data_IF_085660380069
#
_entry.id   IF_085660380069
#
_cell.length_a   1.000
_cell.length_b   1.000
_cell.length_c   1.000
_cell.angle_alpha   90.00
_cell.angle_beta   90.00
_cell.angle_gamma   90.00
#
_symmetry.space_group_name_H-M   'P 1'
#
loop_
_entity.id
_entity.type
_entity.pdbx_description
1 polymer ?
#
# COMPACT_ATOMS: atom_id res chain seq x y z
N UNK A 1 -16.64 26.12 7.48
CA UNK A 1 -15.89 25.39 8.39
C UNK A 1 -15.35 26.55 9.57
N UNK A 2 -15.58 26.43 10.96
CA UNK A 2 -15.33 27.24 11.78
C UNK A 2 -13.40 27.34 12.60
N UNK A 3 -13.24 27.75 11.89
CA UNK A 3 -11.65 27.82 12.77
C UNK A 3 -11.84 28.16 14.75
N UNK A 4 -10.88 27.45 15.07
CA UNK A 4 -11.02 27.35 16.63
C UNK A 4 -9.22 28.09 16.61
N UNK A 5 -10.13 29.10 17.54
CA UNK A 5 -8.45 29.94 17.94
C UNK A 5 -8.10 29.30 18.92
N UNK A 6 -6.50 30.14 18.94
CA UNK A 6 -5.01 29.15 19.74
C UNK A 6 -5.43 28.65 20.98
N UNK A 7 -5.95 29.82 21.76
CA UNK A 7 -6.49 29.69 22.89
C UNK A 7 -7.43 28.43 23.45
N UNK A 8 -8.67 28.26 22.77
CA UNK A 8 -9.08 27.11 22.70
C UNK A 8 -8.43 25.76 22.64
N UNK A 9 -7.35 25.69 21.76
CA UNK A 9 -6.75 24.04 21.62
C UNK A 9 -5.67 24.09 22.63
N UNK A 10 -5.30 24.97 23.40
CA UNK A 10 -4.18 25.18 24.55
C UNK A 10 -5.51 24.78 25.72
N UNK A 11 -6.46 24.87 26.13
CA UNK A 11 -6.87 24.74 27.24
C UNK A 11 -7.38 23.19 26.54
N UNK A 12 -7.86 22.74 25.66
CA UNK A 12 -8.08 21.20 25.45
C UNK A 12 -7.03 20.51 25.30
N UNK A 13 -5.72 20.76 24.97
CA UNK A 13 -4.82 19.93 24.90
C UNK A 13 -3.77 20.54 25.74
N UNK A 14 -3.70 21.12 27.05
CA UNK A 14 -2.59 21.48 27.39
C UNK A 14 -2.11 20.38 28.09
N UNK A 15 -2.61 19.97 28.61
CA UNK A 15 -1.55 18.14 29.20
C UNK A 15 -0.47 18.01 28.03
N UNK A 16 -1.14 17.72 26.56
CA UNK A 16 -0.46 17.23 25.42
C UNK A 16 0.29 18.33 25.30
N UNK A 17 0.21 19.67 25.23
CA UNK A 17 1.39 20.42 24.79
C UNK A 17 2.43 20.48 26.10
N UNK A 18 1.94 20.39 26.97
CA UNK A 18 3.29 20.36 28.41
C UNK A 18 4.18 18.80 27.68
N UNK A 19 3.44 17.64 27.23
CA UNK A 19 4.33 16.54 27.48
C UNK A 19 4.91 16.51 26.05
N UNK A 20 4.45 17.80 25.17
CA UNK A 20 5.64 17.79 23.93
C UNK A 20 6.51 18.57 23.99
N UNK A 21 6.31 19.62 24.73
CA UNK A 21 7.31 20.92 25.49
C UNK A 21 8.51 19.58 26.25
N UNK A 22 7.61 18.80 27.12
CA UNK A 22 8.64 17.86 28.09
C UNK A 22 9.57 17.12 26.71
N UNK A 23 9.26 16.67 25.63
CA UNK A 23 10.08 16.01 24.80
C UNK A 23 11.10 16.53 23.92
N UNK A 24 10.42 17.82 23.70
CA UNK A 24 11.27 18.76 22.82
C UNK A 24 12.38 19.05 24.02
N UNK A 25 12.27 19.09 25.20
CA UNK A 25 13.32 19.68 26.23
C UNK A 25 14.19 18.30 26.34
N UNK A 26 13.10 17.25 26.34
CA UNK A 26 14.61 16.00 27.27
C UNK A 26 15.79 15.56 26.30
N UNK A 27 15.68 16.34 24.89
CA UNK A 27 16.52 16.02 23.37
C UNK A 27 16.61 14.16 23.18
N UNK A 28 15.97 13.39 23.46
CA UNK A 28 16.28 12.04 23.56
C UNK A 28 15.68 12.37 21.58
N UNK A 29 17.06 11.98 20.75
CA UNK A 29 16.56 11.84 19.35
C UNK A 29 15.90 10.20 19.74
N UNK A 30 14.51 9.93 19.36
CA UNK A 30 13.36 9.03 18.80
C UNK A 30 12.11 9.20 19.95
N UNK A 31 11.91 10.36 21.07
CA UNK A 31 11.11 9.50 21.93
C UNK A 31 9.65 10.83 21.04
N UNK A 32 9.87 11.67 20.76
CA UNK A 32 8.94 12.35 20.12
C UNK A 32 8.34 11.29 18.64
N UNK A 33 9.68 10.95 18.17
CA UNK A 33 9.04 10.10 16.67
C UNK A 33 8.39 8.61 17.46
N UNK A 34 8.54 8.22 18.83
CA UNK A 34 7.97 7.02 19.41
C UNK A 34 6.20 7.53 19.86
N UNK A 35 6.28 8.60 20.16
CA UNK A 35 4.91 9.14 20.70
C UNK A 35 3.98 9.50 19.47
N UNK A 36 5.39 9.90 18.59
CA UNK A 36 4.19 10.13 16.85
C UNK A 36 3.77 8.88 16.74
N UNK A 37 4.77 7.93 16.97
CA UNK A 37 4.03 6.54 15.76
C UNK A 37 3.13 5.69 16.77
N UNK A 38 3.38 6.10 18.24
CA UNK A 38 2.20 5.43 19.20
C UNK A 38 1.07 6.20 19.03
N UNK A 39 0.73 7.46 18.95
CA UNK A 39 -0.60 8.48 19.03
C UNK A 39 -1.08 8.69 17.67
N UNK A 40 -0.43 8.94 16.49
CA UNK A 40 -0.40 9.82 15.30
C UNK A 40 -0.31 9.04 14.45
N UNK A 41 0.46 8.41 14.23
CA UNK A 41 0.59 7.41 12.95
C UNK A 41 -0.03 6.33 13.08
N UNK A 42 -1.40 5.84 13.93
CA UNK A 42 -1.66 4.99 13.78
C UNK A 42 -3.63 5.39 13.07
N UNK A 43 -3.69 6.54 12.72
CA UNK A 43 -4.86 7.23 12.24
C UNK A 43 -5.29 7.40 10.83
N UNK A 44 -3.62 7.32 9.67
CA UNK A 44 -4.27 7.64 8.42
C UNK A 44 -3.48 6.72 7.67
N UNK A 45 -4.29 5.73 7.07
CA UNK A 45 -3.59 4.90 5.88
C UNK A 45 -2.25 4.28 5.87
N UNK A 46 -2.55 2.90 7.53
CA UNK A 46 -2.60 1.64 7.29
C UNK A 46 -3.88 1.23 7.73
N UNK A 47 -4.57 0.41 6.75
CA UNK A 47 -5.91 -0.26 7.13
C UNK A 47 -6.16 -0.35 8.79
N UNK A 48 -7.24 -0.32 8.91
CA UNK A 48 -7.13 -0.69 10.49
C UNK A 48 -7.15 -2.07 10.95
N UNK A 49 -6.47 -2.39 10.37
CA UNK A 49 -6.08 -4.58 10.26
C UNK A 49 -4.64 -4.56 9.95
N UNK A 50 -3.78 -3.30 9.92
CA UNK A 50 -2.55 -3.60 9.20
C UNK A 50 -2.17 -3.82 7.88
N UNK A 51 -3.04 -4.84 7.00
CA UNK A 51 -3.14 -5.49 6.04
C UNK A 51 -2.87 -4.53 4.82
N UNK A 52 -2.58 -3.67 4.94
CA UNK A 52 -2.64 -2.62 3.89
C UNK A 52 -1.59 -3.31 2.18
N UNK A 53 -1.01 -4.09 2.37
CA UNK A 53 -0.38 -4.75 1.24
C UNK A 53 -1.79 -5.49 0.60
N UNK A 54 -2.63 -6.18 1.15
CA UNK A 54 -3.19 -7.09 1.40
C UNK A 54 -4.61 -5.93 0.45
N UNK A 55 -4.76 -5.43 1.28
CA UNK A 55 -6.15 -4.30 0.90
C UNK A 55 -5.74 -3.13 -0.96
N UNK A 56 -4.73 -3.15 -1.26
CA UNK A 56 -4.23 -2.71 -1.80
C UNK A 56 -3.91 -3.96 -3.13
N UNK A 57 -3.34 -4.99 -2.92
CA UNK A 57 -3.34 -6.20 -4.11
C UNK A 57 -4.61 -6.39 -4.53
N UNK A 58 -5.78 -6.72 -3.52
CA UNK A 58 -7.01 -6.92 -3.91
C UNK A 58 -7.71 -5.37 -4.30
N UNK A 59 -7.83 -4.17 -3.92
CA UNK A 59 -7.70 -3.65 -5.02
C UNK A 59 -7.82 -3.20 -6.68
N UNK A 60 -6.08 -3.81 -6.67
CA UNK A 60 -5.67 -4.32 -8.00
C UNK A 60 -6.80 -5.74 -9.06
N UNK A 61 -6.29 -6.62 -8.26
CA UNK A 61 -7.32 -7.39 -8.64
C UNK A 61 -9.01 -6.89 -9.41
N UNK A 62 -9.54 -6.60 -8.14
CA UNK A 62 -10.94 -5.45 -8.99
C UNK A 62 -10.71 -4.63 -9.55
N UNK A 63 -9.69 -4.22 -9.88
CA UNK A 63 -9.48 -3.23 -11.08
C UNK A 63 -9.49 -3.66 -12.27
N UNK A 64 -8.40 -4.98 -12.16
CA UNK A 64 -8.40 -5.74 -13.68
C UNK A 64 -9.56 -6.57 -13.91
N UNK A 65 -10.81 -6.58 -13.00
CA UNK A 65 -12.02 -7.13 -13.20
C UNK A 65 -12.35 -8.67 -12.91
N UNK A 66 -11.68 -9.52 -11.35
CA UNK A 66 -11.83 -10.69 -11.00
C UNK A 66 -11.79 -10.11 -9.71
N UNK A 67 -13.41 -10.49 -9.08
CA UNK A 67 -13.41 -10.24 -7.39
C UNK A 67 -13.41 -11.63 -6.91
N UNK A 68 -13.57 -13.06 -8.35
CA UNK A 68 -13.33 -13.85 -7.21
C UNK A 68 -11.95 -14.39 -6.94
N UNK A 69 -10.77 -13.70 -7.93
CA UNK A 69 -9.46 -13.77 -7.05
C UNK A 69 -8.85 -12.94 -6.52
N UNK A 70 -9.72 -12.18 -5.59
CA UNK A 70 -9.48 -11.31 -4.46
C UNK A 70 -9.72 -12.50 -2.95
N UNK A 71 -10.69 -13.07 -3.48
CA UNK A 71 -11.02 -14.17 -2.23
C UNK A 71 -9.78 -14.89 -2.17
N UNK A 72 -9.59 -15.55 -3.21
CA UNK A 72 -8.63 -16.91 -3.20
C UNK A 72 -7.31 -16.34 -2.83
N UNK A 73 -6.89 -15.07 -3.16
CA UNK A 73 -5.68 -14.44 -3.22
C UNK A 73 -5.72 -14.44 -1.14
N UNK A 74 -6.55 -14.13 -0.62
CA UNK A 74 -6.85 -13.78 0.77
C UNK A 74 -6.48 -14.87 1.21
N UNK A 75 -7.07 -16.02 1.13
CA UNK A 75 -6.90 -17.28 1.81
C UNK A 75 -5.33 -17.76 1.66
N UNK A 76 -4.83 -17.79 0.67
CA UNK A 76 -3.27 -17.63 0.51
C UNK A 76 -2.65 -17.17 1.33
N UNK A 77 -2.67 -15.81 1.47
CA UNK A 77 -2.17 -15.05 2.24
C UNK A 77 -1.99 -15.24 3.82
N UNK A 78 -3.90 -15.63 4.27
CA UNK A 78 -3.51 -16.43 5.98
C UNK A 78 -3.19 -17.35 6.06
N UNK A 79 -2.47 -18.50 5.04
CA UNK A 79 -1.81 -19.68 5.07
C UNK A 79 -0.07 -19.04 4.89
N UNK A 80 0.32 -17.90 4.43
CA UNK A 80 1.80 -17.39 4.11
C UNK A 80 1.72 -16.88 5.71
N UNK A 81 0.97 -15.94 5.91
CA UNK A 81 1.34 -15.11 7.39
C UNK A 81 1.34 -16.26 8.26
N UNK A 82 0.65 -17.55 8.31
CA UNK A 82 0.56 -18.42 9.40
C UNK A 82 1.95 -18.98 9.59
N UNK A 83 2.88 -19.08 8.37
CA UNK A 83 4.40 -19.67 8.06
C UNK A 83 4.81 -18.67 8.42
N UNK A 84 4.61 -17.56 8.14
CA UNK A 84 5.65 -16.11 8.64
C UNK A 84 5.12 -15.08 9.20
N UNK A 85 5.18 -15.29 10.84
CA UNK A 85 4.61 -14.57 11.74
C UNK A 85 5.40 -13.33 11.83
N UNK A 86 5.00 -12.05 11.65
CA UNK A 86 5.41 -11.20 11.88
C UNK A 86 5.41 -10.23 10.25
N UNK A 87 5.00 -10.41 9.22
CA UNK A 87 4.58 -9.79 7.95
C UNK A 87 3.47 -8.41 7.92
N UNK A 88 2.80 -8.06 9.31
CA UNK A 88 1.46 -7.55 9.48
C UNK A 88 1.68 -6.04 9.37
N UNK A 89 2.76 -5.67 9.22
CA UNK A 89 3.10 -4.20 9.63
C UNK A 89 3.89 -3.62 8.54
N UNK A 90 4.43 -4.20 7.49
CA UNK A 90 5.87 -3.81 6.66
C UNK A 90 6.05 -5.14 5.93
N UNK A 91 5.42 -5.41 4.59
CA UNK A 91 5.76 -6.34 3.67
C UNK A 91 6.52 -5.86 3.23
N UNK A 92 7.97 -6.44 3.01
CA UNK A 92 9.52 -5.85 2.15
C UNK A 92 9.23 -6.39 0.89
N UNK A 93 10.12 -6.27 -0.21
CA UNK A 93 9.73 -6.41 -1.29
C UNK A 93 10.14 -8.10 -1.34
N UNK A 94 10.91 -8.74 -0.61
CA UNK A 94 11.55 -9.94 0.22
C UNK A 94 10.04 -11.07 0.02
N UNK A 95 9.29 -10.55 1.13
CA UNK A 95 8.15 -10.67 1.97
C UNK A 95 7.09 -11.31 0.34
N UNK A 96 6.69 -9.75 -0.14
CA UNK A 96 5.88 -9.84 -1.12
C UNK A 96 6.21 -10.51 -2.61
N UNK A 97 7.50 -10.78 -2.86
CA UNK A 97 8.76 -11.31 -3.81
C UNK A 97 7.97 -12.99 -3.23
N UNK A 98 7.84 -13.54 -1.93
CA UNK A 98 7.80 -14.81 -1.69
C UNK A 98 6.36 -14.89 -1.73
N UNK A 99 5.51 -14.24 -1.36
CA UNK A 99 4.10 -14.56 -1.80
C UNK A 99 3.69 -14.75 -3.31
N UNK A 100 3.85 -13.83 -4.18
CA UNK A 100 3.86 -14.07 -5.70
C UNK A 100 4.38 -15.18 -5.64
N UNK A 101 5.72 -16.02 -5.33
CA UNK A 101 5.75 -17.04 -5.86
C UNK A 101 5.28 -18.32 -5.57
N UNK A 102 4.16 -17.95 -4.11
CA UNK A 102 3.18 -18.96 -3.62
C UNK A 102 1.97 -18.69 -4.83
N UNK A 103 1.42 -17.73 -4.98
CA UNK A 103 0.81 -17.41 -6.14
C UNK A 103 1.02 -18.51 -7.38
N UNK A 104 2.44 -18.03 -7.58
CA UNK A 104 2.42 -18.81 -8.81
C UNK A 104 2.45 -20.55 -9.02
N UNK A 105 2.72 -21.16 -8.01
CA UNK A 105 3.01 -22.44 -7.40
C UNK A 105 1.36 -22.96 -7.51
N UNK A 106 0.92 -22.05 -6.99
CA UNK A 106 -0.78 -22.41 -7.00
C UNK A 106 -1.45 -21.95 -8.40
N UNK A 107 -1.28 -22.04 -9.45
CA UNK A 107 -1.78 -21.03 -10.75
C UNK A 107 -2.38 -20.15 -10.65
N UNK A 108 -2.18 -19.37 -9.65
CA UNK A 108 -3.05 -18.32 -9.81
C UNK A 108 -2.98 -17.53 -11.39
N UNK A 109 -3.81 -16.48 -11.59
CA UNK A 109 -3.68 -16.12 -13.10
C UNK A 109 -2.91 -14.84 -13.49
N UNK A 110 -1.86 -14.58 -12.57
CA UNK A 110 -1.48 -13.36 -12.97
C UNK A 110 0.05 -13.66 -13.89
N UNK A 111 0.70 -12.80 -14.59
CA UNK A 111 1.53 -12.66 -15.76
C UNK A 111 2.69 -12.75 -14.75
N UNK A 112 3.60 -13.78 -13.91
CA UNK A 112 4.60 -13.55 -13.21
C UNK A 112 5.81 -13.36 -13.72
N UNK A 113 6.07 -13.22 -15.30
CA UNK A 113 7.12 -12.81 -15.73
C UNK A 113 6.84 -11.07 -15.54
N UNK A 114 5.72 -10.45 -16.30
CA UNK A 114 5.37 -9.04 -15.31
C UNK A 114 5.60 -8.80 -14.15
N UNK A 115 5.27 -9.75 -13.65
CA UNK A 115 5.26 -9.19 -11.89
C UNK A 115 6.31 -9.40 -11.49
N UNK A 116 7.36 -10.45 -12.12
CA UNK A 116 8.85 -10.00 -11.33
C UNK A 116 9.68 -9.01 -11.55
N UNK A 117 9.51 -8.33 -12.72
CA UNK A 117 10.36 -7.13 -13.82
C UNK A 117 9.66 -6.08 -13.25
N UNK A 118 10.70 -5.18 -12.31
CA UNK A 118 10.35 -3.62 -11.87
C UNK A 118 10.64 -3.19 -12.99
N UNK A 119 9.29 -2.07 -12.80
CA UNK A 119 9.43 -1.56 -13.79
C UNK A 119 10.41 0.49 -13.64
N UNK A 120 10.79 0.12 -12.39
CA UNK A 120 11.23 1.34 -12.05
C UNK A 120 12.58 1.55 -12.29
N UNK A 121 12.94 2.52 -12.99
CA UNK A 121 14.53 2.49 -13.55
C UNK A 121 15.10 3.44 -12.53
N UNK A 122 14.92 3.78 -11.39
CA UNK A 122 15.35 4.45 -10.52
C UNK A 122 14.96 4.59 -9.00
N UNK A 123 15.39 5.42 -7.95
CA UNK A 123 14.59 5.54 -6.49
C UNK A 123 14.02 7.05 -6.75
N UNK A 124 13.01 7.16 -6.62
CA UNK A 124 11.84 8.36 -6.05
C UNK A 124 11.89 8.85 -5.27
N UNK A 125 11.98 10.00 -4.99
CA UNK A 125 11.82 10.63 -3.33
C UNK A 125 11.22 11.77 -3.52
N UNK A 126 10.53 11.94 -4.84
CA UNK A 126 9.70 13.44 -5.22
C UNK A 126 8.55 13.51 -6.42
N UNK A 127 7.08 13.30 -5.67
CA UNK A 127 5.80 13.08 -6.31
C UNK A 127 6.49 13.91 -7.79
N UNK A 128 6.61 14.76 -7.96
CA UNK A 128 6.61 15.34 -9.51
C UNK A 128 7.71 14.54 -10.46
N UNK A 129 8.56 13.86 -9.76
CA UNK A 129 9.74 12.95 -10.58
C UNK A 129 8.92 11.71 -10.90
N UNK A 130 8.19 11.28 -9.74
CA UNK A 130 7.35 9.89 -9.43
C UNK A 130 6.00 10.06 -10.75
N UNK A 131 5.52 11.12 -10.60
CA UNK A 131 4.14 11.54 -11.66
C UNK A 131 4.52 11.47 -12.93
N UNK A 132 5.95 12.10 -12.95
CA UNK A 132 6.56 12.36 -14.36
C UNK A 132 6.60 10.60 -14.82
N UNK A 133 7.41 10.10 -14.23
CA UNK A 133 7.82 8.67 -14.56
C UNK A 133 6.90 7.78 -15.08
N UNK A 134 5.49 7.89 -13.68
CA UNK A 134 4.48 6.55 -14.34
C UNK A 134 3.79 7.00 -15.44
N UNK A 135 3.64 7.98 -16.07
CA UNK A 135 3.07 8.88 -17.67
C UNK A 135 3.99 8.10 -18.76
N UNK A 136 5.27 7.53 -17.82
CA UNK A 136 6.18 7.13 -19.57
C UNK A 136 5.88 5.04 -19.80
N UNK A 137 5.53 4.61 -18.12
CA UNK A 137 5.54 3.21 -18.76
C UNK A 137 4.22 2.66 -19.38
N UNK A 138 3.88 1.67 -19.65
CA UNK A 138 2.85 0.85 -20.33
C UNK A 138 1.37 1.46 -19.45
N UNK A 139 0.61 1.53 -20.42
CA UNK A 139 -0.97 1.43 -19.67
C UNK A 139 -0.98 -0.09 -18.49
N UNK A 140 -1.55 0.08 -17.36
CA UNK A 140 -1.60 -1.06 -16.46
C UNK A 140 -1.68 -0.91 -15.12
N UNK A 141 -2.14 -1.68 -14.08
CA UNK A 141 -2.32 -1.46 -12.97
C UNK A 141 -0.40 -2.35 -12.13
N UNK A 142 -0.35 -0.91 -11.61
CA UNK A 142 1.05 -1.03 -10.58
C UNK A 142 0.69 -1.18 -9.42
N UNK A 143 1.24 -2.75 -8.64
CA UNK A 143 1.68 -2.35 -7.23
C UNK A 143 2.60 -1.73 -6.48
N UNK A 144 2.06 -0.62 -5.85
CA UNK A 144 3.31 -0.13 -5.35
C UNK A 144 3.53 0.41 -4.45
N UNK A 145 4.34 -0.19 -3.74
CA UNK A 145 5.03 0.62 -2.40
C UNK A 145 6.12 1.59 -2.04
N UNK A 146 5.80 2.30 -1.33
CA UNK A 146 5.47 3.86 -1.08
C UNK A 146 6.17 3.65 0.77
N UNK A 147 6.94 4.64 0.49
CA UNK A 147 7.13 5.48 2.57
C UNK A 147 6.62 6.76 2.52
N UNK A 148 5.91 6.69 3.68
CA UNK A 148 5.60 8.22 4.06
C UNK A 148 6.31 8.25 5.70
N UNK A 149 7.11 8.74 5.27
CA UNK A 149 8.32 9.03 6.68
C UNK A 149 8.92 7.46 7.38
N UNK A 150 8.35 7.62 7.98
CA UNK A 150 9.30 6.21 8.65
C UNK A 150 7.89 4.89 8.56
N UNK A 151 6.26 5.71 7.68
CA UNK A 151 5.44 4.21 8.00
C UNK A 151 5.75 3.63 6.06
N UNK A 152 5.80 2.33 6.02
CA UNK A 152 5.31 1.65 4.76
C UNK A 152 4.51 1.66 4.26
N UNK A 153 3.94 1.89 2.61
CA UNK A 153 2.32 1.97 2.36
C UNK A 153 2.47 1.51 0.96
N UNK A 154 1.81 0.78 0.69
CA UNK A 154 1.26 0.08 -0.45
C UNK A 154 -0.04 0.20 -1.00
N UNK A 155 0.13 1.10 -2.43
CA UNK A 155 -0.95 1.54 -3.49
C UNK A 155 -0.98 0.66 -4.80
N UNK A 156 -2.41 1.15 -5.22
CA UNK A 156 -2.06 0.76 -6.46
C UNK A 156 -1.84 2.18 -7.52
N UNK A 157 -0.77 2.55 -8.53
CA UNK A 157 -1.10 2.97 -9.34
C UNK A 157 -1.45 2.64 -10.47
N UNK A 158 -2.65 3.37 -11.20
CA UNK A 158 -2.95 3.27 -12.44
C UNK A 158 -2.51 3.63 -13.78
N UNK A 159 -1.45 3.42 -14.02
CA UNK A 159 -0.95 4.35 -15.38
C UNK A 159 -2.18 3.98 -16.82
N UNK A 160 -2.45 5.35 -17.19
CA UNK A 160 -3.34 5.18 -18.65
C UNK A 160 -2.51 5.90 -19.79
N UNK A 161 -1.05 5.50 -19.84
CA UNK A 161 -0.18 5.67 -20.91
C UNK A 161 0.44 7.13 -20.98
N UNK A 162 1.10 7.44 -22.06
CA UNK A 162 1.65 8.77 -21.73
C UNK A 162 0.35 10.19 -22.36
N UNK A 163 0.95 10.84 -21.51
CA UNK A 163 -0.07 12.36 -21.68
C UNK A 163 -1.32 12.14 -20.76
N UNK A 164 -1.77 11.59 -20.36
CA UNK A 164 -2.68 10.86 -19.32
C UNK A 164 -2.45 10.70 -17.92
N UNK A 165 -2.95 11.63 -16.86
CA UNK A 165 -3.26 11.71 -15.94
C UNK A 165 -3.31 10.46 -15.08
N UNK A 166 -2.16 9.60 -14.41
CA UNK A 166 -2.40 8.44 -13.65
C UNK A 166 -2.95 8.53 -12.67
N UNK A 167 -4.00 8.07 -11.79
CA UNK A 167 -4.54 7.70 -11.04
C UNK A 167 -3.98 6.68 -9.73
N UNK A 168 -4.29 6.97 -8.35
CA UNK A 168 -4.14 5.84 -7.41
C UNK A 168 -5.20 5.30 -6.81
N UNK A 169 -5.05 3.99 -6.52
CA UNK A 169 -6.02 3.24 -5.42
C UNK A 169 -5.22 3.46 -4.30
N UNK A 170 -6.06 3.45 -3.50
CA UNK A 170 -5.49 3.93 -1.53
C UNK A 170 -6.68 4.20 -0.87
N UNK A 171 -7.79 3.54 -1.08
CA UNK A 171 -9.02 2.77 -0.36
C UNK A 171 -8.89 2.02 -0.07
N UNK A 172 -9.18 0.84 1.20
CA UNK A 172 -9.38 -0.46 1.35
C UNK A 172 -10.38 -1.03 0.64
N UNK A 173 -11.48 -0.25 0.85
CA UNK A 173 -12.94 -0.88 0.92
C UNK A 173 -13.88 -0.72 -0.72
N UNK A 174 -13.97 -1.66 -1.31
CA UNK A 174 -14.98 -1.57 -2.61
C UNK A 174 -16.27 -0.76 -2.67
N UNK A 175 -16.65 0.49 -3.42
CA UNK A 175 -15.76 0.43 -4.43
C UNK A 175 -15.10 1.74 -4.50
N UNK A 176 -13.36 1.32 -4.99
CA UNK A 176 -12.63 1.47 -4.59
C UNK A 176 -12.50 2.82 -5.51
N UNK A 177 -12.63 3.99 -5.40
CA UNK A 177 -12.53 4.94 -6.37
C UNK A 177 -11.37 5.96 -6.48
N UNK A 178 -10.98 5.38 -7.72
CA UNK A 178 -9.41 5.98 -8.36
C UNK A 178 -9.20 7.40 -8.05
N UNK A 179 -8.70 8.01 -7.43
CA UNK A 179 -8.09 9.30 -7.24
C UNK A 179 -6.86 9.84 -7.89
N UNK A 180 -6.86 11.46 -7.75
CA UNK A 180 -5.48 11.74 -8.26
C UNK A 180 -4.36 11.28 -7.77
N UNK A 181 -3.00 11.26 -8.51
CA UNK A 181 -2.18 10.61 -8.20
C UNK A 181 -1.34 11.52 -7.14
N UNK A 182 -1.47 13.09 -7.52
CA UNK A 182 -1.07 14.22 -6.61
C UNK A 182 -1.45 14.00 -5.07
N UNK A 183 -2.49 12.96 -4.74
CA UNK A 183 -3.26 12.99 -3.88
C UNK A 183 -2.14 11.84 -2.61
N UNK A 184 -0.89 11.48 -2.99
CA UNK A 184 -0.09 10.88 -2.27
C UNK A 184 1.01 11.94 -2.03
N UNK A 185 0.27 13.59 -1.55
CA UNK A 185 0.94 14.71 -1.23
C UNK A 185 2.07 13.91 0.15
N UNK A 186 2.14 12.83 0.91
CA UNK A 186 3.04 12.27 2.04
C UNK A 186 4.05 11.08 1.03
N UNK A 187 4.29 11.15 -0.13
CA UNK A 187 5.16 10.85 -0.86
C UNK A 187 6.76 10.56 -0.55
N UNK A 188 7.23 10.12 0.26
CA UNK A 188 8.59 10.31 1.15
C UNK A 188 9.61 9.44 0.03
N UNK A 189 9.44 8.01 -0.27
CA UNK A 189 10.01 7.83 -1.27
C UNK A 189 8.82 6.14 -1.82
N UNK A 190 9.13 6.05 -3.46
CA UNK A 190 8.99 4.75 -3.71
C UNK A 190 9.99 3.76 -3.38
N UNK A 191 9.43 2.74 -3.02
CA UNK A 191 10.70 1.24 -2.36
C UNK A 191 10.69 0.30 -3.84
N UNK A 192 9.43 0.11 -4.07
CA UNK A 192 9.27 -0.72 -5.29
C UNK A 192 8.16 -0.59 -5.87
N UNK A 193 7.75 -1.31 -7.15
CA UNK A 193 6.81 -0.88 -8.32
C UNK A 193 6.64 -2.46 -8.81
N UNK A 194 5.66 -2.96 -9.20
CA UNK A 194 5.70 -4.00 -9.79
C UNK A 194 4.29 -3.93 -10.77
N UNK A 195 4.57 -4.57 -11.55
CA UNK A 195 3.20 -4.51 -13.13
C UNK A 195 2.03 -5.55 -12.87
N UNK A 196 1.21 -5.49 -12.72
CA UNK A 196 0.23 -6.31 -12.19
C UNK A 196 -0.73 -6.58 -13.61
N UNK A 197 -1.25 -7.76 -14.34
CA UNK A 197 -1.68 -8.17 -15.48
C UNK A 197 -2.53 -9.80 -15.33
N UNK A 198 -3.64 -10.16 -15.44
CA UNK A 198 -4.11 -11.22 -15.64
C UNK A 198 -3.78 -11.73 -16.90
N UNK A 199 -3.44 -12.98 -16.72
CA UNK A 199 -3.09 -14.29 -18.23
C UNK A 199 -4.85 -14.21 -19.10
N UNK A 200 -5.11 -13.77 -19.99
CA UNK A 200 -6.04 -14.16 -20.63
C UNK A 200 -6.52 -15.64 -20.73
N UNK A 201 -7.42 -16.00 -20.43
CA UNK A 201 -7.63 -17.44 -20.67
C UNK A 201 -8.01 -18.28 -19.63
N UNK A 202 -7.59 -17.95 -18.42
CA UNK A 202 -7.03 -18.80 -17.07
C UNK A 202 -8.54 -19.32 -16.54
N UNK A 203 -9.32 -20.21 -16.88
CA UNK A 203 -10.46 -20.12 -15.75
C UNK A 203 -9.91 -21.01 -14.34
N UNK A 204 -9.85 -20.11 -13.20
CA UNK A 204 -9.82 -20.56 -12.19
C UNK A 204 -10.90 -21.69 -12.00
N UNK A 205 -10.59 -23.04 -12.28
CA UNK A 205 -11.15 -24.19 -11.27
C UNK A 205 -11.11 -24.55 -9.80
N UNK A 206 -12.57 -23.50 -9.50
CA UNK A 206 -12.66 -24.00 -8.17
C UNK A 206 -11.95 -25.48 -7.67
N UNK A 207 -11.42 -25.68 -6.44
CA UNK A 207 -10.77 -26.64 -6.05
C UNK A 207 -11.56 -26.63 -4.98
N UNK A 208 -12.82 -27.57 -5.17
CA UNK A 208 -13.66 -28.78 -4.36
C UNK A 208 -12.99 -29.74 -4.14
N UNK A 209 -12.34 -29.93 -3.21
CA UNK A 209 -11.78 -31.12 -2.44
C UNK A 209 -12.13 -31.47 -1.46
N UNK A 210 -13.04 -31.78 -0.45
CA UNK A 210 -13.11 -32.82 0.45
C UNK A 210 -13.47 -34.20 0.44
N UNK A 211 -12.75 -34.78 0.44
CA UNK A 211 -12.52 -36.14 0.47
C UNK A 211 -13.60 -36.71 1.60
N UNK A 212 -14.28 -37.78 1.58
CA UNK A 212 -15.70 -38.74 1.87
C UNK A 212 -14.81 -39.43 3.15
#
# INVERSE_FOLDING_TARGET
>A
MSWVWEEQLAQRFARRIDQVMQWCEDLRPGAFANYYKKHFARRVQASPAGDCFMDAFRAALYHLGDPGLASTATELWVDFEREHPGTVDRVSRGEATEFFRVLQRSNFPLDFDLLFHSPLDATYTKMERFQAFVQTPREGVYFTSIEDGLVGHCVVVLAKGPDTTASVLDEVEPPVTPEHLTNLEYLHKVKWMELMKLIKGTVVAAVNASPG
#
